data_IF_783565765723
#
_entry.id   IF_783565765723
#
_cell.length_a   1.000
_cell.length_b   1.000
_cell.length_c   1.000
_cell.angle_alpha   90.00
_cell.angle_beta   90.00
_cell.angle_gamma   90.00
#
_symmetry.space_group_name_H-M   'P 1'
#
loop_
_entity.id
_entity.type
_entity.pdbx_description
1 polymer ?
#
# COMPACT_ATOMS: atom_id res chain seq x y z
N UNK A 1 13.32 -12.88 -18.51
CA UNK A 1 12.18 -12.08 -17.03
C UNK A 1 12.11 -13.41 -16.38
N UNK A 2 12.14 -13.23 -14.88
CA UNK A 2 11.63 -14.14 -14.04
C UNK A 2 10.76 -13.17 -12.77
N UNK A 3 9.80 -14.04 -12.69
CA UNK A 3 9.15 -13.25 -11.48
C UNK A 3 9.70 -13.57 -10.49
N UNK A 4 9.72 -12.91 -9.02
CA UNK A 4 9.89 -13.19 -7.95
C UNK A 4 8.63 -12.69 -7.15
N UNK A 5 8.39 -13.63 -6.33
CA UNK A 5 7.43 -13.98 -4.98
C UNK A 5 7.31 -13.05 -3.80
N UNK A 6 6.41 -11.65 -4.12
CA UNK A 6 6.84 -10.60 -2.81
C UNK A 6 5.90 -11.43 -1.85
N UNK A 7 6.65 -11.04 -0.39
CA UNK A 7 6.07 -11.26 0.81
C UNK A 7 4.15 -11.07 1.15
N UNK A 8 3.76 -12.16 1.88
CA UNK A 8 2.10 -12.34 1.76
C UNK A 8 1.45 -11.06 2.67
N UNK A 9 1.18 -10.03 2.63
CA UNK A 9 0.70 -9.11 3.16
C UNK A 9 -0.66 -9.51 4.11
N UNK A 10 -0.87 -10.04 5.76
CA UNK A 10 -2.26 -9.50 5.80
C UNK A 10 -2.89 -8.40 5.55
N UNK A 11 -3.30 -8.27 4.57
CA UNK A 11 -4.49 -7.45 4.58
C UNK A 11 -5.25 -6.73 5.18
N UNK A 12 -5.05 -5.53 6.13
CA UNK A 12 -5.95 -5.47 7.54
C UNK A 12 -6.65 -4.17 7.25
N UNK A 13 -7.90 -3.98 7.50
CA UNK A 13 -8.39 -2.60 7.26
C UNK A 13 -7.93 -1.09 7.83
N UNK A 14 -7.59 -0.32 7.48
CA UNK A 14 -6.88 0.37 7.37
C UNK A 14 -7.54 1.81 6.63
N UNK A 15 -7.31 3.23 7.50
CA UNK A 15 -7.65 4.51 6.63
C UNK A 15 -6.18 4.83 5.71
N UNK A 16 -6.12 5.74 5.02
CA UNK A 16 -4.53 6.19 4.21
C UNK A 16 -4.00 6.92 5.05
N UNK A 17 -3.99 7.19 5.91
CA UNK A 17 -2.96 8.21 7.07
C UNK A 17 -2.55 7.01 7.79
N UNK A 18 -3.59 5.91 7.97
CA UNK A 18 -2.28 4.79 9.03
C UNK A 18 -1.63 4.58 7.98
N UNK A 19 -1.90 3.71 6.76
CA UNK A 19 -0.85 3.44 5.80
C UNK A 19 -0.25 4.33 5.22
N UNK A 20 0.06 5.30 5.56
CA UNK A 20 0.77 6.27 4.79
C UNK A 20 2.36 6.33 5.77
N UNK A 21 1.28 6.27 7.42
CA UNK A 21 2.62 6.24 8.37
C UNK A 21 3.38 4.84 8.54
N UNK A 22 2.70 3.78 8.40
CA UNK A 22 3.17 2.38 7.74
C UNK A 22 4.60 2.84 6.93
N UNK A 23 3.73 2.72 5.52
CA UNK A 23 5.28 3.25 4.45
C UNK A 23 6.03 3.88 4.75
N UNK A 24 6.02 5.04 5.49
CA UNK A 24 6.74 5.86 5.84
C UNK A 24 7.85 5.49 6.73
N UNK A 25 7.59 4.63 7.84
CA UNK A 25 8.44 4.44 8.67
C UNK A 25 8.94 2.88 8.43
N UNK A 26 8.11 2.15 7.05
CA UNK A 26 8.67 0.64 7.44
C UNK A 26 10.16 0.94 6.07
N UNK A 27 10.59 -0.65 6.07
CA UNK A 27 11.55 -0.92 5.14
C UNK A 27 10.78 -1.26 3.84
N UNK A 28 9.55 -1.77 3.73
CA UNK A 28 8.82 -2.19 2.86
C UNK A 28 8.41 -0.69 1.80
N UNK A 29 9.08 -0.69 0.50
CA UNK A 29 8.43 0.37 -0.17
C UNK A 29 7.37 0.77 -1.03
N UNK A 30 6.31 -0.14 -0.05
CA UNK A 30 5.02 -0.28 -0.71
C UNK A 30 3.65 -1.09 0.37
N UNK A 31 2.89 -0.88 0.51
CA UNK A 31 1.81 -1.58 1.30
C UNK A 31 0.46 -1.78 0.51
N UNK A 32 -0.06 -2.73 0.73
CA UNK A 32 -1.45 -3.34 0.47
C UNK A 32 -2.43 -3.37 1.44
N UNK A 33 -3.28 -2.52 1.25
CA UNK A 33 -4.75 -2.49 2.04
C UNK A 33 -5.28 -2.85 2.47
N UNK A 34 -6.52 -2.93 3.01
CA UNK A 34 -7.94 -2.91 2.41
C UNK A 34 -8.49 -1.16 3.28
N UNK A 35 -8.76 -0.37 2.48
CA UNK A 35 -8.90 0.85 2.49
C UNK A 35 -10.54 1.01 3.70
N UNK A 36 -10.69 1.50 4.82
CA UNK A 36 -11.38 0.97 5.38
C UNK A 36 -13.20 2.41 5.20
N UNK A 37 -12.66 3.27 4.71
CA UNK A 37 -13.64 4.18 4.25
C UNK A 37 -13.75 3.29 2.77
N UNK A 38 -14.28 2.27 1.74
CA UNK A 38 -14.18 2.24 0.96
C UNK A 38 -14.11 0.21 0.73
N UNK A 39 -13.64 -0.03 1.53
CA UNK A 39 -13.66 -1.22 1.40
C UNK A 39 -13.02 -2.27 0.65
N UNK A 40 -12.37 -1.22 -0.10
CA UNK A 40 -11.54 -1.62 -1.17
C UNK A 40 -10.03 -2.09 -1.10
N UNK A 41 -9.24 -2.77 -1.91
CA UNK A 41 -7.78 -3.17 -1.77
C UNK A 41 -7.38 -1.81 -2.60
N UNK A 42 -6.29 -1.09 -1.57
CA UNK A 42 -5.60 -0.33 -2.54
C UNK A 42 -4.19 -0.67 -2.17
N UNK A 43 -3.12 0.13 -3.03
CA UNK A 43 -1.54 0.15 -2.66
C UNK A 43 -1.38 1.70 -2.46
N UNK A 44 -0.45 1.69 -1.57
CA UNK A 44 0.22 2.87 -1.33
C UNK A 44 1.58 2.30 -1.30
N UNK A 45 2.64 3.17 -1.86
CA UNK A 45 4.27 2.90 -2.34
C UNK A 45 4.87 4.33 -2.31
N UNK A 46 6.01 4.25 -2.13
CA UNK A 46 6.80 5.78 -1.69
C UNK A 46 7.27 5.94 -3.37
N UNK A 47 7.07 7.07 -4.04
CA UNK A 47 7.59 7.92 -5.29
C UNK A 47 8.93 8.11 -5.21
N UNK A 48 9.71 8.03 -6.15
CA UNK A 48 10.73 9.01 -6.48
C UNK A 48 11.05 10.15 -6.18
N UNK A 49 10.14 11.23 -6.24
CA UNK A 49 10.17 12.58 -5.67
C UNK A 49 10.02 12.81 -4.57
N UNK A 50 9.59 11.69 -3.43
CA UNK A 50 9.98 11.67 -2.50
C UNK A 50 8.22 11.50 -1.19
N UNK A 51 7.36 12.18 -2.13
CA UNK A 51 6.07 12.01 -1.83
C UNK A 51 5.23 10.25 -2.22
N UNK A 52 4.27 10.10 -1.44
CA UNK A 52 3.31 9.36 -1.35
C UNK A 52 2.48 8.83 -2.60
N UNK A 53 2.54 7.60 -3.52
CA UNK A 53 1.38 7.40 -4.44
C UNK A 53 0.31 6.56 -3.75
N UNK A 54 -0.99 6.77 -4.18
CA UNK A 54 -2.06 5.58 -4.09
C UNK A 54 -2.45 5.16 -5.43
N UNK A 55 -2.63 4.03 -5.19
CA UNK A 55 -2.83 2.84 -6.54
C UNK A 55 -4.78 2.32 -5.92
N UNK A 56 -5.58 2.74 -6.83
CA UNK A 56 -6.98 1.99 -6.25
C UNK A 56 -7.52 1.83 -7.65
N UNK A 57 -8.18 0.09 -7.47
CA UNK A 57 -8.82 0.10 -8.45
C UNK A 57 -9.73 0.61 -8.89
N UNK A 58 -10.14 0.62 -10.24
CA UNK A 58 -11.26 1.05 -10.88
C UNK A 58 -12.17 -0.56 -11.32
N UNK A 59 -13.73 0.14 -10.84
CA UNK A 59 -14.49 -1.60 -10.66
C UNK A 59 -15.06 -1.86 -12.19
#
# INVERSE_FOLDING_TARGET
MRIIRARRYAVKPMSIDEAAMEVADGRDAFLVFRNSSTEEINVLFRRADGNLGLIEPEA
#
